data_IF_972722103237
#
_entry.id   IF_972722103237
#
_cell.length_a   1.000
_cell.length_b   1.000
_cell.length_c   1.000
_cell.angle_alpha   90.00
_cell.angle_beta   90.00
_cell.angle_gamma   90.00
#
_symmetry.space_group_name_H-M   'P 1'
#
loop_
_entity.id
_entity.type
_entity.pdbx_description
1 polymer ?
#
# COMPACT_ATOMS: atom_id res chain seq x y z
N UNK A 1 0.50 6.63 14.14
CA UNK A 1 -0.12 5.88 13.24
C UNK A 1 -0.17 4.70 12.95
N UNK A 2 0.35 3.94 12.88
CA UNK A 2 0.25 2.36 12.56
C UNK A 2 1.06 1.65 13.56
N UNK A 3 0.83 1.13 14.39
CA UNK A 3 1.25 0.07 15.26
C UNK A 3 1.02 -1.30 15.45
N UNK A 4 1.94 -1.98 15.35
CA UNK A 4 1.55 -3.17 14.81
C UNK A 4 2.31 -4.33 16.27
N UNK A 5 1.42 -4.99 17.00
CA UNK A 5 1.66 -5.88 18.40
C UNK A 5 1.48 -7.42 17.89
N UNK A 6 2.61 -8.23 18.10
CA UNK A 6 2.82 -9.87 18.03
C UNK A 6 1.91 -10.69 17.04
N UNK A 7 1.89 -9.55 15.97
CA UNK A 7 0.61 -9.94 14.77
C UNK A 7 1.69 -11.83 14.43
N UNK A 8 0.20 -12.52 14.82
CA UNK A 8 0.45 -13.93 14.26
C UNK A 8 -0.66 -14.28 12.99
N UNK A 9 -0.35 -14.99 12.41
CA UNK A 9 -0.78 -16.19 10.41
C UNK A 9 -0.66 -17.24 10.84
N UNK A 10 -1.54 -18.28 11.08
CA UNK A 10 -1.47 -19.91 10.85
C UNK A 10 -2.16 -19.92 9.89
N UNK A 11 -1.79 -20.92 8.72
CA UNK A 11 -2.63 -21.54 7.78
C UNK A 11 -2.76 -23.29 8.31
N UNK A 12 -3.70 -23.78 8.34
CA UNK A 12 -3.45 -25.08 9.08
C UNK A 12 -2.16 -24.71 9.81
N UNK A 13 -0.55 -26.27 9.44
CA UNK A 13 0.27 -26.09 10.35
C UNK A 13 1.44 -25.41 9.65
N UNK A 14 1.16 -23.96 8.45
CA UNK A 14 2.11 -23.30 8.42
C UNK A 14 2.01 -22.14 9.25
N UNK A 15 2.81 -21.67 9.68
CA UNK A 15 2.95 -20.18 10.45
C UNK A 15 3.50 -19.06 9.26
N UNK A 16 2.74 -18.59 9.05
CA UNK A 16 3.27 -17.01 7.90
C UNK A 16 3.54 -16.64 8.44
N UNK A 17 2.99 -15.96 9.49
CA UNK A 17 3.53 -14.30 10.14
C UNK A 17 3.66 -14.98 11.96
N UNK A 18 4.91 -14.56 12.35
CA UNK A 18 5.16 -14.98 14.04
C UNK A 18 5.84 -14.23 14.90
N UNK A 19 5.08 -13.09 15.43
CA UNK A 19 5.04 -12.06 16.79
C UNK A 19 5.43 -11.17 15.95
N UNK A 20 5.26 -10.52 14.94
CA UNK A 20 5.85 -9.32 14.18
C UNK A 20 5.39 -8.51 14.99
N UNK A 21 6.09 -7.43 15.29
CA UNK A 21 5.71 -5.96 15.89
C UNK A 21 6.69 -4.82 15.27
N UNK A 22 6.10 -3.76 15.57
CA UNK A 22 6.95 -2.24 14.76
C UNK A 22 5.71 -1.56 14.67
N UNK A 23 6.57 0.30 14.66
CA UNK A 23 5.30 1.12 14.93
C UNK A 23 6.39 1.79 13.32
N UNK A 24 4.92 2.72 12.95
CA UNK A 24 5.63 3.61 11.52
C UNK A 24 4.71 5.09 12.08
N UNK A 25 5.35 6.08 12.01
CA UNK A 25 5.14 7.39 12.16
C UNK A 25 4.89 8.21 10.90
N UNK A 26 4.40 9.12 10.94
CA UNK A 26 3.75 10.52 9.67
C UNK A 26 5.22 10.64 9.85
N UNK A 27 5.52 10.66 8.16
CA UNK A 27 7.21 11.22 7.51
C UNK A 27 7.60 9.87 6.99
N UNK A 28 7.18 8.66 7.78
CA UNK A 28 8.46 7.47 8.07
C UNK A 28 7.69 6.93 6.82
N UNK A 29 8.74 6.39 6.21
CA UNK A 29 8.38 5.27 4.27
C UNK A 29 9.56 3.85 5.40
N UNK A 30 8.10 2.91 5.42
CA UNK A 30 8.94 1.31 5.84
C UNK A 30 8.99 0.59 5.06
N UNK A 31 10.52 0.67 4.47
CA UNK A 31 10.67 -0.57 3.54
C UNK A 31 10.54 -2.11 4.24
N UNK A 32 9.98 -2.65 4.13
CA UNK A 32 9.26 -4.18 4.41
C UNK A 32 10.12 -5.47 3.66
N UNK A 33 11.21 -5.38 3.92
CA UNK A 33 12.10 -5.90 3.10
C UNK A 33 12.08 -7.71 2.89
N UNK A 34 12.37 -8.76 2.25
CA UNK A 34 12.40 -10.18 2.34
C UNK A 34 12.44 -10.79 0.81
N UNK A 35 12.51 -12.31 1.05
CA UNK A 35 12.08 -13.27 0.29
C UNK A 35 10.36 -13.22 -0.50
N UNK A 36 10.34 -14.07 -1.31
CA UNK A 36 9.15 -14.72 -1.53
C UNK A 36 8.41 -15.66 -0.28
N UNK A 37 7.58 -15.68 -0.15
CA UNK A 37 7.10 -16.36 1.22
C UNK A 37 7.14 -16.33 2.43
N UNK A 38 8.22 -14.66 2.28
CA UNK A 38 8.59 -14.36 3.68
C UNK A 38 7.27 -13.96 5.11
N UNK A 39 6.45 -13.89 4.50
CA UNK A 39 5.25 -13.35 5.11
C UNK A 39 4.99 -11.40 5.03
N UNK A 40 5.63 -10.69 4.27
CA UNK A 40 5.40 -9.18 3.45
C UNK A 40 4.02 -9.20 3.70
N UNK A 41 3.25 -10.02 2.32
CA UNK A 41 1.74 -9.34 1.90
C UNK A 41 1.12 -10.21 2.64
N UNK A 42 1.24 -11.71 3.69
CA UNK A 42 0.26 -11.61 4.90
C UNK A 42 -0.04 -10.23 5.37
N UNK A 43 1.50 -10.25 6.04
CA UNK A 43 1.73 -8.64 6.99
C UNK A 43 0.89 -7.63 6.55
N UNK A 44 0.73 -6.94 5.24
CA UNK A 44 0.30 -6.23 4.65
C UNK A 44 -1.56 -6.49 5.04
N UNK A 45 -1.71 -7.41 4.60
CA UNK A 45 -3.37 -7.89 4.33
C UNK A 45 -3.45 -7.93 5.97
N UNK A 46 -2.93 -7.96 6.94
CA UNK A 46 -3.71 -8.17 8.82
C UNK A 46 -3.58 -6.66 9.02
N UNK A 47 -2.30 -5.98 8.56
CA UNK A 47 -2.83 -4.18 8.82
C UNK A 47 -4.06 -3.29 7.95
N UNK A 48 -4.09 -3.95 7.08
CA UNK A 48 -5.22 -3.45 6.25
C UNK A 48 -6.78 -3.80 6.58
N UNK A 49 -6.54 -4.79 7.53
CA UNK A 49 -8.15 -5.35 7.85
C UNK A 49 -8.85 -6.20 6.78
N UNK A 50 -7.76 -6.46 5.70
CA UNK A 50 -8.27 -7.30 4.74
C UNK A 50 -8.53 -8.62 4.77
N UNK A 51 -6.81 -9.20 6.03
CA UNK A 51 -6.92 -10.70 6.45
C UNK A 51 -6.89 -10.67 8.24
N UNK A 52 -7.84 -11.22 8.88
CA UNK A 52 -7.90 -11.31 9.88
C UNK A 52 -6.66 -12.41 10.81
N UNK A 53 -6.05 -11.35 11.90
CA UNK A 53 -5.04 -11.96 12.32
C UNK A 53 -5.73 -13.55 12.89
N UNK A 54 -4.28 -14.06 13.46
CA UNK A 54 -4.68 -15.50 14.15
C UNK A 54 -4.23 -15.13 15.73
N UNK A 55 -3.31 -14.45 16.17
CA UNK A 55 -3.17 -13.77 17.28
C UNK A 55 -2.41 -12.31 17.53
N UNK A 56 -2.38 -11.19 18.10
CA UNK A 56 -1.87 -10.35 17.61
C UNK A 56 -3.03 -9.27 17.04
N UNK A 57 -2.90 -8.19 17.15
CA UNK A 57 -3.42 -7.03 16.37
C UNK A 57 -2.10 -5.55 15.94
N UNK A 58 -3.20 -5.18 15.05
CA UNK A 58 -2.49 -3.84 14.70
C UNK A 58 -3.44 -2.49 14.93
N UNK A 59 -3.06 -1.48 14.90
CA UNK A 59 -3.64 -0.14 15.32
C UNK A 59 -3.22 0.98 14.39
N UNK A 60 -3.82 1.59 13.80
CA UNK A 60 -4.30 2.17 12.16
C UNK A 60 -4.68 3.44 12.89
N UNK A 61 -3.57 4.51 13.04
CA UNK A 61 -4.46 6.05 13.31
C UNK A 61 -5.42 5.79 14.44
N UNK A 62 -5.33 5.02 15.68
CA UNK A 62 -5.83 4.77 16.82
C UNK A 62 -6.79 3.46 16.64
N UNK A 63 -7.28 3.38 15.71
CA UNK A 63 -8.54 2.18 15.62
C UNK A 63 -7.73 0.52 15.25
N UNK A 64 -8.39 0.08 16.00
CA UNK A 64 -8.08 -1.57 15.92
C UNK A 64 -8.59 -2.42 14.89
N UNK A 65 -7.59 -3.34 14.21
CA UNK A 65 -7.87 -3.62 13.07
C UNK A 65 -9.10 -5.08 12.95
N UNK A 66 -8.86 -5.39 14.35
CA UNK A 66 -10.01 -6.48 14.67
C UNK A 66 -11.40 -6.20 15.51
N UNK A 67 -11.04 -4.96 15.71
CA UNK A 67 -12.32 -4.28 16.37
C UNK A 67 -13.62 -3.66 15.56
N UNK A 68 -12.75 -2.20 14.68
CA UNK A 68 -13.01 -1.64 13.46
C UNK A 68 -12.88 -1.57 12.59
N UNK A 69 -12.49 -2.87 11.82
CA UNK A 69 -12.15 -2.92 10.42
C UNK A 69 -12.48 -1.58 9.84
N UNK A 70 -13.91 -1.63 9.49
CA UNK A 70 -14.19 -0.36 8.44
C UNK A 70 -12.91 1.13 9.02
N UNK A 71 -13.36 1.32 10.02
CA UNK A 71 -12.56 2.81 10.39
C UNK A 71 -10.92 2.48 9.55
N UNK A 72 -10.44 1.07 10.24
CA UNK A 72 -9.19 1.34 9.52
C UNK A 72 -9.45 1.09 7.85
N UNK A 73 -9.63 0.46 7.48
CA UNK A 73 -10.31 0.76 5.57
C UNK A 73 -9.73 2.18 5.26
N UNK A 74 -11.11 3.56 6.24
CA UNK A 74 -11.15 4.89 5.87
C UNK A 74 -10.07 5.45 5.80
N UNK A 75 -9.11 4.62 6.75
CA UNK A 75 -7.63 5.28 6.91
C UNK A 75 -6.26 4.70 6.20
N UNK A 76 -6.49 3.91 5.51
CA UNK A 76 -5.53 3.69 4.61
C UNK A 76 -5.99 2.98 3.20
N UNK A 77 -5.12 3.74 2.11
CA UNK A 77 -4.64 3.50 1.06
C UNK A 77 -3.63 2.12 0.81
N UNK A 78 -4.66 1.07 0.23
CA UNK A 78 -3.63 -0.53 0.09
C UNK A 78 -3.73 -0.08 -1.33
N UNK A 79 -2.55 -0.70 -1.87
CA UNK A 79 -2.40 -0.93 -3.32
C UNK A 79 -1.95 -2.68 -3.31
N UNK A 80 -2.82 -3.58 -3.56
CA UNK A 80 -1.95 -4.85 -3.05
C UNK A 80 -1.48 -5.05 -4.96
N UNK A 81 0.04 -6.19 -4.52
CA UNK A 81 0.54 -6.11 -5.83
C UNK A 81 0.09 -6.53 -7.16
N UNK A 82 -1.08 -7.58 -7.09
CA UNK A 82 -1.99 -7.09 -8.80
C UNK A 82 -2.58 -6.16 -9.15
N UNK A 83 -2.70 -5.63 -7.71
CA UNK A 83 -3.88 -3.41 -8.41
C UNK A 83 -4.95 -4.41 -8.81
N UNK A 84 -6.00 -4.94 -9.06
CA UNK A 84 -7.11 -5.56 -9.07
C UNK A 84 -8.24 -4.36 -9.39
N UNK A 85 -8.24 -4.57 -11.16
CA UNK A 85 -9.74 -3.43 -11.82
C UNK A 85 -10.24 -3.64 -12.34
N UNK A 86 -11.61 -3.41 -12.72
CA UNK A 86 -12.64 -4.12 -13.71
C UNK A 86 -11.72 -2.96 -15.37
N UNK A 87 -11.31 -4.68 -15.42
CA UNK A 87 -10.49 -3.63 -16.94
C UNK A 87 -11.36 -3.31 -18.39
N UNK A 88 -12.57 -4.07 -18.48
CA UNK A 88 -13.87 -2.79 -19.05
C UNK A 88 -13.86 -2.03 -18.61
N UNK A 89 -13.72 -1.17 -17.55
CA UNK A 89 -14.09 -0.04 -17.60
C UNK A 89 -13.22 1.07 -17.84
N UNK A 90 -13.68 2.62 -18.26
CA UNK A 90 -12.17 3.06 -18.26
C UNK A 90 -11.70 3.54 -17.02
N UNK A 91 -10.24 4.14 -17.17
CA UNK A 91 -9.73 5.09 -15.54
C UNK A 91 -10.71 5.76 -14.72
N UNK A 92 -11.70 6.91 -15.61
CA UNK A 92 -12.38 7.43 -14.87
C UNK A 92 -13.78 7.01 -14.43
N UNK A 93 -14.04 5.83 -15.06
CA UNK A 93 -15.30 5.33 -14.56
C UNK A 93 -15.05 4.25 -13.62
N UNK A 94 -13.57 3.54 -13.38
CA UNK A 94 -13.40 2.57 -12.33
C UNK A 94 -12.98 3.31 -11.08
N UNK A 95 -12.53 4.70 -11.30
CA UNK A 95 -12.14 5.81 -10.16
C UNK A 95 -12.96 6.70 -9.74
N UNK A 96 -14.06 6.67 -10.80
CA UNK A 96 -15.66 6.81 -10.21
C UNK A 96 -16.44 6.23 -9.45
N UNK A 97 -16.49 5.13 -9.94
CA UNK A 97 -17.02 3.56 -8.52
C UNK A 97 -16.00 3.74 -7.36
N UNK A 98 -15.16 3.57 -7.49
CA UNK A 98 -14.07 3.22 -6.10
C UNK A 98 -14.62 4.48 -4.87
N UNK A 99 -15.31 5.93 -5.81
CA UNK A 99 -15.05 7.19 -4.86
C UNK A 99 -16.39 6.84 -4.22
N UNK A 100 -17.76 6.52 -5.18
CA UNK A 100 -18.87 6.06 -4.69
C UNK A 100 -18.99 5.30 -3.28
N UNK A 101 -17.95 4.31 -4.27
CA UNK A 101 -17.84 2.40 -2.77
C UNK A 101 -17.17 3.44 -1.60
N UNK A 102 -16.31 3.99 -1.66
CA UNK A 102 -15.53 5.22 -0.25
C UNK A 102 -16.34 6.52 0.01
N UNK A 103 -17.85 6.92 -0.44
CA UNK A 103 -18.89 7.95 0.57
C UNK A 103 -18.89 9.14 0.01
N UNK A 104 -18.36 9.44 -1.24
CA UNK A 104 -18.16 10.20 -2.12
C UNK A 104 -19.25 10.35 -3.33
N UNK A 105 -20.77 10.69 -2.49
CA UNK A 105 -21.51 10.00 -3.32
C UNK A 105 -22.42 11.50 -3.99
N UNK A 106 -21.79 13.00 -3.77
CA UNK A 106 -22.11 14.09 -4.34
C UNK A 106 -21.56 13.91 -5.57
N UNK A 107 -22.23 14.44 -6.60
CA UNK A 107 -21.41 14.29 -8.25
C UNK A 107 -20.09 15.49 -7.90
N UNK A 108 -20.29 16.28 -7.33
CA UNK A 108 -19.29 17.40 -7.89
C UNK A 108 -17.92 16.86 -6.77
N UNK A 109 -18.38 16.47 -5.34
CA UNK A 109 -17.21 16.29 -4.67
C UNK A 109 -16.54 14.65 -5.09
N UNK A 110 -17.08 13.62 -5.52
CA UNK A 110 -16.99 12.39 -6.29
C UNK A 110 -15.85 13.02 -7.76
N UNK A 111 -16.16 13.96 -8.36
CA UNK A 111 -15.18 14.64 -9.55
C UNK A 111 -13.98 15.04 -8.82
N UNK A 112 -14.32 15.74 -8.54
CA UNK A 112 -12.79 16.57 -7.78
C UNK A 112 -11.89 15.72 -6.88
N UNK A 113 -12.76 14.52 -6.33
CA UNK A 113 -11.29 13.41 -5.70
C UNK A 113 -10.71 12.46 -6.96
N UNK A 114 -11.87 12.36 -7.99
CA UNK A 114 -11.28 11.30 -9.11
C UNK A 114 -10.14 12.22 -9.55
N UNK A 115 -10.28 13.39 -10.20
CA UNK A 115 -9.49 14.42 -11.40
C UNK A 115 -8.28 14.77 -10.47
N UNK A 116 -8.08 14.90 -9.02
CA UNK A 116 -6.91 15.14 -7.73
C UNK A 116 -6.15 14.00 -7.88
N UNK A 117 -6.87 12.62 -8.14
CA UNK A 117 -6.13 11.13 -8.24
C UNK A 117 -5.57 10.76 -9.35
N UNK A 118 -6.75 11.19 -10.63
CA UNK A 118 -5.96 11.43 -11.92
C UNK A 118 -4.39 11.91 -12.31
N UNK A 119 -4.40 13.27 -11.71
CA UNK A 119 -3.53 14.10 -11.75
C UNK A 119 -2.30 13.74 -11.13
N UNK A 120 -2.26 13.17 -9.80
CA UNK A 120 -1.37 13.10 -8.64
C UNK A 120 -0.77 11.94 -9.78
N UNK A 121 -1.37 10.87 -10.03
CA UNK A 121 -0.67 9.60 -10.69
C UNK A 121 -0.31 10.25 -12.31
N UNK A 122 -0.61 10.83 -12.90
CA UNK A 122 -0.26 11.16 -14.22
C UNK A 122 -1.17 10.28 -15.28
N UNK A 123 -2.46 9.79 -14.70
CA UNK A 123 -3.40 9.65 -15.70
C UNK A 123 -3.92 10.28 -16.68
N UNK A 124 -4.07 11.78 -16.83
CA UNK A 124 -4.47 12.22 -17.57
C UNK A 124 -4.77 11.83 -19.08
N UNK A 125 -3.53 11.42 -19.78
CA UNK A 125 -3.52 10.84 -21.27
C UNK A 125 -3.87 9.41 -21.73
N UNK A 126 -4.48 8.89 -20.42
CA UNK A 126 -5.34 7.39 -20.22
C UNK A 126 -6.72 7.53 -20.13
N UNK A 127 -7.16 8.49 -19.47
CA UNK A 127 -8.39 8.90 -18.46
C UNK A 127 -9.58 8.56 -19.06
N UNK A 128 -9.71 8.16 -20.38
CA UNK A 128 -10.97 7.89 -21.15
C UNK A 128 -10.73 6.46 -21.72
N UNK A 129 -9.59 5.64 -21.66
CA UNK A 129 -9.07 4.20 -22.12
C UNK A 129 -9.62 3.14 -20.95
N UNK A 130 -10.04 2.09 -21.47
CA UNK A 130 -10.40 0.97 -20.56
C UNK A 130 -9.05 0.45 -20.09
N UNK A 131 -9.06 0.12 -19.00
CA UNK A 131 -8.07 -0.69 -18.39
C UNK A 131 -7.23 -1.65 -18.88
N UNK A 132 -8.37 -2.60 -19.43
CA UNK A 132 -7.36 -3.66 -19.96
C UNK A 132 -6.60 -3.62 -21.18
N UNK A 133 -6.63 -2.41 -21.63
CA UNK A 133 -6.02 -1.79 -22.76
C UNK A 133 -4.43 -0.92 -22.52
N UNK A 134 -4.20 -0.64 -21.24
CA UNK A 134 -2.92 -0.02 -20.52
C UNK A 134 -2.22 -0.82 -20.35
N UNK A 135 -0.69 -0.61 -20.67
CA UNK A 135 0.41 -1.55 -20.03
C UNK A 135 0.75 -1.71 -18.40
N UNK A 136 1.40 -2.23 -18.60
CA UNK A 136 1.42 -2.72 -16.89
C UNK A 136 1.59 -1.50 -15.86
N UNK A 137 2.93 -0.23 -16.47
CA UNK A 137 3.11 0.70 -15.80
C UNK A 137 2.00 2.11 -15.69
N UNK A 138 1.01 1.89 -16.77
CA UNK A 138 -0.44 2.24 -16.50
C UNK A 138 -1.57 2.11 -15.22
N UNK A 139 -1.62 0.38 -15.45
CA UNK A 139 -2.08 -0.15 -14.75
C UNK A 139 -2.10 -0.04 -13.06
N UNK A 140 -0.73 0.02 -12.84
CA UNK A 140 -0.07 0.36 -11.85
C UNK A 140 -0.33 1.41 -11.21
N UNK A 141 -0.50 2.61 -12.03
CA UNK A 141 -1.14 4.12 -11.71
C UNK A 141 -2.30 3.98 -11.48
N UNK A 142 -2.97 3.46 -12.25
CA UNK A 142 -4.22 3.50 -11.58
C UNK A 142 -4.36 2.97 -10.08
N UNK A 143 -4.04 1.51 -9.81
CA UNK A 143 -4.23 0.80 -8.55
C UNK A 143 -3.55 2.21 -7.32
N UNK A 144 -2.59 2.86 -7.55
CA UNK A 144 -2.10 3.95 -6.85
C UNK A 144 -2.92 5.13 -6.62
N UNK A 145 -3.90 5.44 -7.84
CA UNK A 145 -4.49 6.32 -7.99
C UNK A 145 -6.31 6.07 -7.04
N UNK A 146 -6.20 4.96 -7.04
CA UNK A 146 -7.48 3.95 -6.50
C UNK A 146 -7.75 4.29 -4.65
N UNK A 147 -5.80 3.75 -4.86
CA UNK A 147 -5.30 3.86 -2.70
C UNK A 147 -5.10 5.80 -2.20
N UNK A 148 -5.64 6.08 -3.24
CA UNK A 148 -5.12 7.87 -2.81
C UNK A 148 -6.38 8.84 -3.44
N UNK A 149 -7.24 8.15 -3.73
CA UNK A 149 -8.64 8.68 -3.91
C UNK A 149 -8.97 9.17 -2.78
N UNK A 150 -9.00 8.55 -1.08
CA UNK A 150 -9.92 9.60 -0.37
C UNK A 150 -8.75 10.26 0.75
N UNK A 151 -7.78 10.27 0.17
CA UNK A 151 -6.55 11.24 1.00
C UNK A 151 -6.08 11.01 2.20
N UNK A 152 -5.74 9.16 2.02
CA UNK A 152 -5.58 8.45 3.49
C UNK A 152 -4.28 8.88 4.16
N UNK A 153 -4.51 9.28 5.14
CA UNK A 153 -3.38 9.34 6.09
C UNK A 153 -1.97 8.43 5.93
N UNK A 154 -2.58 7.01 5.80
CA UNK A 154 -1.46 5.69 5.52
C UNK A 154 -1.50 5.39 4.40
N UNK A 155 -0.41 4.98 3.56
CA UNK A 155 -0.28 4.04 2.83
C UNK A 155 0.38 2.63 2.81
N UNK A 156 -0.30 1.48 2.15
CA UNK A 156 0.27 0.18 2.10
C UNK A 156 0.25 -0.18 1.03
N UNK A 157 1.68 -0.54 0.16
CA UNK A 157 1.96 -0.81 -0.69
C UNK A 157 2.78 -2.11 -0.94
N UNK A 158 1.85 -2.88 -1.61
CA UNK A 158 2.48 -4.39 -2.13
C UNK A 158 3.45 -4.79 -2.88
N UNK A 159 4.76 -4.47 -3.18
CA UNK A 159 5.47 -4.42 -4.46
C UNK A 159 4.99 -3.96 -5.29
N UNK A 160 5.45 -2.43 -4.83
CA UNK A 160 4.60 -1.20 -5.79
C UNK A 160 5.18 -0.68 -7.31
N UNK A 161 6.59 -1.19 -7.68
CA UNK A 161 7.30 -1.17 -8.54
C UNK A 161 8.03 -2.69 -8.93
N UNK A 162 7.29 -3.15 -8.98
CA UNK A 162 7.54 -5.04 -9.58
C UNK A 162 7.34 -4.68 -11.07
N UNK A 163 7.78 -5.10 -11.78
CA UNK A 163 7.89 -5.30 -13.48
C UNK A 163 7.89 -3.89 -14.05
N UNK A 164 8.23 -3.01 -13.65
CA UNK A 164 8.11 -1.68 -14.34
C UNK A 164 9.68 -1.38 -14.59
N UNK A 165 9.64 -0.69 -15.68
CA UNK A 165 10.84 -0.15 -16.43
C UNK A 165 11.94 0.84 -15.29
N UNK A 166 12.79 1.15 -15.44
CA UNK A 166 13.80 1.85 -14.76
C UNK A 166 12.64 3.19 -14.79
N UNK A 167 12.50 4.04 -15.56
CA UNK A 167 11.48 5.01 -15.49
C UNK A 167 10.88 5.30 -14.74
N UNK A 168 9.35 4.10 -15.24
CA UNK A 168 8.33 4.22 -14.28
C UNK A 168 8.88 4.04 -12.66
N UNK A 169 9.87 2.68 -12.93
CA UNK A 169 10.02 3.27 -11.28
C UNK A 169 10.69 4.02 -10.58
N UNK A 170 11.50 5.15 -11.24
CA UNK A 170 11.57 6.32 -10.79
C UNK A 170 10.53 7.36 -10.70
N UNK A 171 8.99 7.28 -11.13
CA UNK A 171 8.06 8.06 -11.39
C UNK A 171 7.38 7.83 -9.80
N UNK A 172 7.04 6.15 -9.85
CA UNK A 172 6.57 5.86 -8.61
C UNK A 172 7.37 5.78 -7.68
N UNK A 173 8.74 6.24 -7.20
CA UNK A 173 9.46 6.43 -6.49
C UNK A 173 9.37 7.79 -5.76
N UNK A 174 9.17 8.78 -7.16
CA UNK A 174 9.01 9.97 -7.07
C UNK A 174 7.78 10.52 -6.21
N UNK A 175 6.46 10.03 -6.52
CA UNK A 175 5.67 10.23 -5.99
C UNK A 175 4.90 9.49 -4.64
N UNK A 176 5.95 8.55 -4.15
CA UNK A 176 6.45 7.84 -2.89
C UNK A 176 6.63 8.84 -2.09
N UNK A 177 8.09 9.31 -2.73
CA UNK A 177 8.24 10.45 -1.47
C UNK A 177 7.61 11.87 -1.24
N UNK A 178 6.89 12.50 -2.69
CA UNK A 178 6.13 13.64 -2.40
C UNK A 178 5.15 13.44 -1.30
N UNK A 179 4.20 12.06 -1.08
CA UNK A 179 3.86 12.15 0.13
C UNK A 179 4.13 12.27 1.13
N UNK A 180 5.17 11.17 1.34
CA UNK A 180 5.58 10.98 2.70
C UNK A 180 5.25 11.91 3.53
N UNK A 181 5.75 13.28 3.78
CA UNK A 181 6.03 14.32 4.72
C UNK A 181 4.86 13.94 5.50
N UNK A 182 3.50 14.12 4.77
CA UNK A 182 2.46 13.79 5.42
C UNK A 182 1.20 12.36 5.58
N UNK A 183 2.29 11.32 5.67
CA UNK A 183 1.67 9.84 5.66
C UNK A 183 2.41 9.30 6.14
N UNK A 184 2.05 7.99 6.87
CA UNK A 184 2.61 7.14 7.40
C UNK A 184 2.83 6.28 6.20
N UNK A 185 4.07 5.63 5.54
CA UNK A 185 3.59 4.62 4.34
C UNK A 185 4.60 3.28 4.35
N UNK A 186 3.80 2.40 4.28
CA UNK A 186 4.60 0.49 4.19
C UNK A 186 4.93 0.77 2.61
N UNK A 187 5.73 -0.01 2.80
CA UNK A 187 5.95 -0.68 1.32
C UNK A 187 6.67 -1.88 1.23
N UNK A 188 6.15 -2.88 0.68
CA UNK A 188 6.77 -4.40 0.57
C UNK A 188 7.66 -4.47 -0.74
N UNK A 189 8.98 -5.00 -0.41
CA UNK A 189 9.66 -5.48 -1.42
C UNK A 189 10.66 -6.16 -1.54
N UNK A 190 10.89 -6.83 -2.53
CA UNK A 190 12.36 -7.97 -1.94
C UNK A 190 13.59 -7.71 -3.00
N UNK A 191 13.57 -6.29 -3.40
CA UNK A 191 14.73 -5.62 -3.76
C UNK A 191 15.25 -4.45 -2.60
N UNK A 192 16.90 -4.54 -2.26
CA UNK A 192 17.61 -3.81 -1.09
C UNK A 192 17.61 -2.14 -1.91
N UNK A 193 17.77 -2.30 -3.30
CA UNK A 193 18.37 -0.94 -4.01
C UNK A 193 16.81 -0.06 -4.02
N UNK A 194 15.74 -0.45 -3.88
CA UNK A 194 14.64 0.19 -3.42
C UNK A 194 14.07 0.40 -2.28
N UNK A 195 14.70 -0.23 -1.53
CA UNK A 195 14.58 0.48 -0.07
C UNK A 195 15.78 1.55 0.18
N UNK A 196 16.63 1.33 0.07
CA UNK A 196 17.74 2.54 -0.28
C UNK A 196 17.58 3.54 -0.95
N UNK A 197 16.67 3.75 -2.41
CA UNK A 197 16.36 4.67 -3.00
C UNK A 197 15.43 5.48 -2.44
N UNK A 198 14.12 4.97 -1.63
CA UNK A 198 13.05 5.58 -1.25
C UNK A 198 13.10 5.80 0.51
N UNK A 199 13.29 4.80 1.51
CA UNK A 199 12.99 4.39 2.67
C UNK A 199 14.18 4.92 3.49
N UNK A 200 12.68 5.79 4.54
CA UNK A 200 13.47 6.31 5.65
C UNK A 200 13.65 4.87 6.61
N UNK A 201 13.39 3.89 6.68
CA UNK A 201 13.61 2.66 7.45
C UNK A 201 13.92 1.29 7.13
N UNK A 202 13.75 0.26 7.31
CA UNK A 202 14.08 -1.09 7.04
C UNK A 202 13.20 -2.16 8.15
N UNK A 203 12.73 -3.31 7.45
CA UNK A 203 12.16 -4.25 8.40
C UNK A 203 12.66 -5.22 7.38
N UNK A 204 13.73 -6.18 7.72
CA UNK A 204 13.80 -7.33 7.13
C UNK A 204 13.14 -8.51 8.08
N UNK A 205 12.29 -9.20 7.05
CA UNK A 205 11.72 -10.12 7.64
C UNK A 205 11.90 -11.98 6.82
N UNK A 206 11.86 -12.66 7.99
CA UNK A 206 12.43 -14.19 7.11
C UNK A 206 11.71 -14.73 7.88
N UNK A 207 10.97 -15.92 7.40
CA UNK A 207 10.29 -16.95 7.79
C UNK A 207 9.46 -16.38 9.02
N UNK A 208 8.06 -15.44 8.69
CA UNK A 208 7.44 -14.71 9.48
C UNK A 208 7.69 -13.96 10.55
N UNK A 209 8.99 -13.90 10.41
CA UNK A 209 9.63 -13.03 12.02
C UNK A 209 10.71 -11.56 11.43
N UNK A 210 10.40 -10.35 12.39
CA UNK A 210 11.48 -9.71 11.79
C UNK A 210 12.95 -10.32 12.45
N UNK A 211 13.59 -9.69 12.05
CA UNK A 211 15.07 -10.37 11.79
C UNK A 211 16.25 -9.03 11.83
N UNK A 212 15.45 -8.09 11.27
CA UNK A 212 16.27 -6.47 11.15
C UNK A 212 15.42 -5.62 11.42
N UNK A 213 15.38 -4.44 12.11
CA UNK A 213 14.68 -2.90 12.07
C UNK A 213 15.22 -1.67 12.12
N UNK A 214 16.39 -1.63 11.45
CA UNK A 214 16.91 -0.52 11.31
C UNK A 214 17.15 0.67 10.16
N UNK A 215 17.62 1.79 9.99
CA UNK A 215 17.96 2.60 8.86
C UNK A 215 18.29 1.90 8.02
N UNK A 216 18.28 2.38 6.61
CA UNK A 216 18.83 1.85 5.28
C UNK A 216 20.55 2.01 5.10
N UNK A 217 21.04 3.38 5.65
CA UNK A 217 22.20 3.58 5.93
C UNK A 217 23.30 2.27 6.89
N UNK A 218 22.62 1.94 8.12
CA UNK A 218 23.24 0.59 9.05
C UNK A 218 23.14 -0.71 7.96
N UNK A 219 22.68 -0.86 7.20
CA UNK A 219 22.34 -2.30 6.29
C UNK A 219 23.99 -2.51 5.51
N UNK A 220 24.60 -1.27 5.63
CA UNK A 220 25.98 -1.36 4.71
C UNK A 220 26.62 -1.35 5.84
#
# INVERSE_FOLDING_TARGET
MIEVKGLVKTYGTKRAVDGVSFKVNRGDILGFLGPNGAGKSTTMKMITGFLRPTAGTALVDGHDVTQDPVAVKRRIGYLPESAPAYGEMTVQEFLGFIAEARGFHSTPERTAQVDRAISLTHLDPVRRQSIETLSKGFKQRVGFAQALLHNPPVLVLDEPTDGLDPNQKNEVRSLIKSMAAEKAVILSTHILEEVEAICTRVIIISQGRVVVDETPAQLQ
#
